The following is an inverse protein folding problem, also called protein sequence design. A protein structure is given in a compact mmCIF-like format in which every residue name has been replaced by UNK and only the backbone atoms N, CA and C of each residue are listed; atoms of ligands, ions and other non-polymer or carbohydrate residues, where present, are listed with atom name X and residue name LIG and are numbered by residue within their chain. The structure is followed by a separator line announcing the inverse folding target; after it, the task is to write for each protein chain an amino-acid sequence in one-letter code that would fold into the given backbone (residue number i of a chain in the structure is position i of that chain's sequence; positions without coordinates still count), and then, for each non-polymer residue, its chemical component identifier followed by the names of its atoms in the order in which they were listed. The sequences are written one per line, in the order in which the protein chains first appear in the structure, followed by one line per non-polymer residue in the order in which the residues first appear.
data_IF_849637293668
#
_entry.id   IF_849637293668
#
_cell.length_a   1.000
_cell.length_b   1.000
_cell.length_c   1.000
_cell.angle_alpha   90.00
_cell.angle_beta   90.00
_cell.angle_gamma   90.00
#
_symmetry.space_group_name_H-M   'P 1'
#
loop_
_entity.id
_entity.type
_entity.pdbx_description
1 polymer ?
#
# COMPACT_ATOMS: atom_id res chain seq x y z
N UNK A 1 -5.32 32.50 -16.92
CA UNK A 1 -4.51 31.19 -16.42
C UNK A 1 -4.96 29.99 -15.17
N UNK A 2 -5.04 31.02 -14.11
CA UNK A 2 -5.31 29.97 -13.14
C UNK A 2 -6.78 29.22 -13.26
N UNK A 3 -8.03 29.58 -13.82
CA UNK A 3 -9.75 29.45 -14.19
C UNK A 3 -9.06 27.88 -14.98
N UNK A 4 -7.98 28.09 -15.86
CA UNK A 4 -7.96 26.73 -16.73
C UNK A 4 -7.00 25.79 -15.78
N UNK A 5 -6.02 26.20 -15.56
CA UNK A 5 -5.42 25.32 -14.35
C UNK A 5 -6.22 24.52 -13.34
N UNK A 6 -7.34 25.27 -12.27
CA UNK A 6 -8.26 24.53 -11.78
C UNK A 6 -9.23 24.16 -12.79
N UNK A 7 -9.50 24.24 -13.61
CA UNK A 7 -10.35 23.20 -14.18
C UNK A 7 -9.40 21.85 -15.38
N UNK A 8 -8.40 22.38 -15.53
CA UNK A 8 -7.51 20.68 -16.00
C UNK A 8 -7.39 19.94 -14.56
N UNK A 9 -7.05 20.65 -13.23
CA UNK A 9 -6.90 19.89 -12.38
C UNK A 9 -8.16 19.12 -11.77
N UNK A 10 -9.22 19.53 -11.66
CA UNK A 10 -10.80 18.80 -11.16
C UNK A 10 -11.04 17.72 -12.21
N UNK A 11 -10.62 18.73 -13.59
CA UNK A 11 -11.07 17.11 -14.75
C UNK A 11 -10.43 16.05 -14.33
N UNK A 12 -8.97 16.24 -13.80
CA UNK A 12 -8.15 15.08 -13.84
C UNK A 12 -8.29 14.12 -12.83
N UNK A 13 -8.99 14.87 -11.60
CA UNK A 13 -9.29 14.64 -9.91
C UNK A 13 -10.75 13.66 -10.77
N UNK A 14 -11.45 13.88 -11.57
CA UNK A 14 -12.90 13.11 -11.74
C UNK A 14 -12.80 12.33 -12.68
N UNK A 15 -11.61 12.57 -13.60
CA UNK A 15 -11.36 11.04 -14.87
C UNK A 15 -10.94 9.94 -13.90
N UNK A 16 -10.09 10.09 -12.84
CA UNK A 16 -9.43 9.41 -11.93
C UNK A 16 -10.51 8.48 -11.23
N UNK A 17 -11.17 9.57 -10.60
CA UNK A 17 -12.30 9.14 -9.60
C UNK A 17 -13.69 8.31 -10.02
N UNK A 18 -13.69 8.89 -11.20
CA UNK A 18 -14.90 8.53 -12.03
C UNK A 18 -14.71 6.38 -12.23
N UNK A 19 -13.03 5.67 -12.52
CA UNK A 19 -12.88 4.41 -12.67
C UNK A 19 -12.39 4.36 -14.09
N UNK A 20 -13.29 4.89 -14.77
CA UNK A 20 -13.15 4.57 -16.72
C UNK A 20 -11.83 4.98 -17.15
N UNK A 21 -10.92 5.83 -16.46
CA UNK A 21 -9.68 5.87 -17.55
C UNK A 21 -8.81 5.52 -16.69
N UNK A 22 -7.50 5.15 -17.08
CA UNK A 22 -6.70 4.31 -16.15
C UNK A 22 -5.89 6.09 -15.48
N UNK A 23 -5.11 6.06 -14.52
CA UNK A 23 -4.73 7.26 -13.80
C UNK A 23 -3.49 7.93 -14.66
N UNK A 24 -2.61 6.59 -14.91
CA UNK A 24 -1.53 7.19 -16.02
C UNK A 24 -2.14 7.69 -17.30
N UNK A 25 -3.25 7.20 -17.99
CA UNK A 25 -3.76 8.69 -19.02
C UNK A 25 -3.93 9.42 -18.90
N UNK A 26 -5.30 10.13 -17.51
CA UNK A 26 -5.23 10.75 -17.21
C UNK A 26 -4.68 11.98 -16.67
N UNK A 27 -3.48 11.65 -16.12
CA UNK A 27 -2.57 12.44 -15.62
C UNK A 27 -1.17 13.01 -17.42
N UNK A 28 -1.20 11.84 -17.80
CA UNK A 28 -0.30 11.76 -19.19
C UNK A 28 -1.09 13.41 -19.70
N UNK A 29 -2.86 13.34 -20.20
CA UNK A 29 -3.32 13.89 -21.22
C UNK A 29 -3.16 15.32 -20.19
N UNK A 30 -3.52 15.76 -18.64
CA UNK A 30 -3.43 16.56 -18.19
C UNK A 30 -1.95 17.34 -18.47
N UNK A 31 -1.01 16.44 -18.29
CA UNK A 31 0.32 17.17 -18.82
C UNK A 31 0.33 17.77 -20.24
N UNK A 32 0.13 16.91 -20.77
CA UNK A 32 -0.37 17.55 -22.51
C UNK A 32 -1.18 18.85 -22.47
N UNK A 33 -2.07 19.02 -22.00
CA UNK A 33 -3.14 20.03 -21.74
C UNK A 33 -2.24 21.11 -21.27
N UNK A 34 -1.18 20.94 -20.10
CA UNK A 34 -0.91 21.79 -19.32
C UNK A 34 0.21 22.50 -20.39
N UNK A 35 1.24 21.69 -21.18
CA UNK A 35 2.47 22.06 -21.93
C UNK A 35 1.94 22.74 -23.21
N UNK A 36 0.29 22.48 -24.06
CA UNK A 36 -0.51 22.63 -25.38
C UNK A 36 -0.72 24.32 -24.71
N UNK A 37 -1.30 24.78 -23.75
CA UNK A 37 -1.94 25.72 -23.15
C UNK A 37 -0.64 26.64 -22.54
N UNK A 38 0.21 26.53 -22.26
CA UNK A 38 1.34 26.80 -21.76
C UNK A 38 1.04 27.49 -20.52
N UNK A 39 0.13 26.78 -19.29
CA UNK A 39 0.07 26.63 -18.54
C UNK A 39 1.24 26.55 -17.01
N UNK A 40 2.34 25.93 -17.89
CA UNK A 40 3.38 25.56 -17.42
C UNK A 40 4.82 25.41 -18.24
N UNK A 41 5.91 26.03 -18.07
CA UNK A 41 7.08 25.93 -18.98
C UNK A 41 7.03 24.37 -19.16
N UNK A 42 7.86 23.75 -20.45
CA UNK A 42 7.99 22.24 -20.13
C UNK A 42 8.88 21.60 -19.23
N UNK A 43 10.03 22.58 -19.68
CA UNK A 43 10.75 21.86 -17.96
C UNK A 43 10.38 21.70 -16.96
N UNK A 44 9.19 22.66 -16.61
CA UNK A 44 8.58 22.10 -15.06
C UNK A 44 7.10 21.85 -14.92
N UNK A 45 6.84 21.04 -16.45
CA UNK A 45 6.07 19.97 -16.37
C UNK A 45 6.50 18.35 -16.15
N UNK A 46 7.79 18.33 -16.37
CA UNK A 46 9.20 17.20 -16.27
C UNK A 46 9.63 17.12 -15.01
N UNK A 47 9.92 18.44 -14.48
CA UNK A 47 10.76 18.63 -12.87
C UNK A 47 10.07 17.31 -11.81
N UNK A 48 8.83 16.84 -11.54
CA UNK A 48 8.22 15.84 -11.05
C UNK A 48 9.45 14.65 -11.14
N UNK A 49 9.68 13.96 -12.54
CA UNK A 49 10.26 12.95 -12.96
C UNK A 49 11.79 13.11 -12.12
N UNK A 50 12.73 13.91 -12.64
CA UNK A 50 13.90 14.13 -12.29
C UNK A 50 13.74 14.94 -10.40
N UNK A 51 12.55 14.91 -9.27
CA UNK A 51 13.04 14.86 -7.81
C UNK A 51 13.31 13.45 -7.48
N UNK A 52 14.00 13.97 -6.40
CA UNK A 52 14.97 12.66 -5.46
C UNK A 52 13.96 11.87 -4.79
N UNK A 53 12.79 12.45 -4.08
CA UNK A 53 11.78 12.02 -3.57
C UNK A 53 10.99 10.97 -4.76
N UNK A 54 10.79 10.95 -5.72
CA UNK A 54 9.92 9.98 -6.62
C UNK A 54 11.30 8.74 -7.29
N UNK A 55 12.49 9.34 -7.34
CA UNK A 55 13.24 8.43 -7.76
C UNK A 55 13.76 7.52 -6.78
N UNK A 56 13.63 7.85 -5.90
CA UNK A 56 13.77 7.19 -4.19
C UNK A 56 13.03 6.23 -4.37
N UNK A 57 11.57 6.50 -4.73
CA UNK A 57 10.26 6.06 -4.65
C UNK A 57 10.04 4.85 -5.01
N UNK A 58 10.67 4.86 -6.74
CA UNK A 58 11.29 4.07 -7.67
C UNK A 58 11.67 3.35 -7.51
N UNK A 59 13.23 3.54 -7.37
CA UNK A 59 14.35 2.44 -6.46
C UNK A 59 13.72 1.52 -5.27
N UNK A 60 12.86 2.21 -4.17
CA UNK A 60 12.04 1.42 -3.33
C UNK A 60 11.22 0.16 -3.85
N UNK A 61 10.23 0.77 -4.57
CA UNK A 61 9.56 -0.05 -5.61
C UNK A 61 10.43 -1.43 -5.91
N UNK A 62 11.39 -0.97 -6.47
CA UNK A 62 12.29 -2.06 -7.41
C UNK A 62 12.76 -3.43 -6.08
N UNK A 63 13.08 -2.77 -5.13
CA UNK A 63 14.24 -3.36 -4.18
C UNK A 63 12.59 -4.15 -3.28
N UNK A 64 11.55 -3.54 -3.23
CA UNK A 64 10.37 -4.30 -2.78
C UNK A 64 9.88 -5.69 -2.99
N UNK A 65 9.82 -5.12 -4.78
CA UNK A 65 9.84 -6.42 -5.52
C UNK A 65 11.20 -7.63 -5.42
N UNK A 66 12.00 -7.62 -5.71
CA UNK A 66 12.87 -7.69 -4.80
C UNK A 66 12.89 -8.87 -4.00
N UNK A 67 12.71 -8.53 -2.79
CA UNK A 67 12.36 -8.69 -1.58
C UNK A 67 11.36 -9.69 -1.70
N UNK A 68 9.73 -9.33 -2.45
CA UNK A 68 8.61 -9.97 -2.32
C UNK A 68 9.26 -11.84 -3.32
N UNK A 69 9.95 -11.47 -4.31
CA UNK A 69 10.41 -12.39 -5.41
C UNK A 69 11.50 -13.33 -4.69
N UNK A 70 11.99 -13.23 -3.74
CA UNK A 70 13.14 -14.34 -3.50
C UNK A 70 12.06 -14.68 -1.61
N UNK A 71 10.78 -14.48 -1.68
CA UNK A 71 10.34 -15.46 -0.77
C UNK A 71 10.54 -15.25 0.81
N UNK A 72 11.58 -14.29 1.12
CA UNK A 72 12.10 -14.17 2.43
C UNK A 72 10.69 -13.67 3.32
N UNK A 73 9.69 -12.48 3.23
CA UNK A 73 8.80 -11.90 4.15
C UNK A 73 8.26 -13.42 4.18
N UNK A 74 8.08 -14.10 3.10
CA UNK A 74 6.98 -15.25 3.31
C UNK A 74 7.63 -16.75 4.29
N UNK A 75 8.48 -16.75 4.08
CA UNK A 75 9.55 -17.63 5.22
C UNK A 75 9.20 -16.81 6.75
N UNK A 76 9.22 -15.66 6.61
CA UNK A 76 9.51 -15.28 7.88
C UNK A 76 8.34 -15.08 8.66
N UNK A 77 6.92 -15.05 7.98
CA UNK A 77 5.09 -14.82 8.09
C UNK A 77 5.23 -16.42 8.57
N UNK A 78 5.67 -17.52 7.40
CA UNK A 78 4.91 -18.85 8.01
C UNK A 78 6.02 -19.21 9.14
N UNK A 79 6.92 -18.38 9.45
CA UNK A 79 7.72 -19.30 10.64
C UNK A 79 7.00 -18.64 11.92
N UNK A 80 6.13 -17.52 12.01
CA UNK A 80 5.82 -16.74 12.87
C UNK A 80 4.51 -17.26 12.77
N UNK A 81 3.57 -18.07 11.73
CA UNK A 81 2.28 -18.17 11.86
C UNK A 81 2.22 -19.66 12.01
N UNK A 82 3.64 -20.81 11.99
CA UNK A 82 3.39 -21.89 12.34
C UNK A 82 2.62 -22.76 13.49
N UNK A 83 2.84 -21.89 14.37
CA UNK A 83 1.97 -22.36 16.07
C UNK A 83 1.29 -22.08 16.14
N UNK A 84 0.15 -21.28 15.05
CA UNK A 84 -0.68 -19.64 15.73
C UNK A 84 -2.04 -20.62 15.90
N UNK A 85 -2.51 -20.53 16.73
CA UNK A 85 -4.06 -21.04 17.18
C UNK A 85 -5.68 -20.39 17.31
N UNK A 86 -5.39 -19.02 17.26
CA UNK A 86 -6.09 -17.62 17.42
C UNK A 86 -5.77 -16.58 15.97
N UNK A 87 -6.39 -15.81 16.17
CA UNK A 87 -6.24 -14.85 15.14
C UNK A 87 -5.74 -13.83 16.17
N UNK A 88 -6.14 -13.32 17.24
CA UNK A 88 -5.38 -13.21 17.99
C UNK A 88 -3.74 -13.19 18.18
N UNK A 89 -4.06 -14.64 18.76
CA UNK A 89 -1.98 -15.04 19.16
C UNK A 89 -1.77 -14.70 17.41
N UNK A 90 -2.19 -15.01 16.43
CA UNK A 90 -1.26 -14.58 15.20
C UNK A 90 -0.87 -13.05 15.12
N UNK A 91 -2.11 -11.93 15.81
CA UNK A 91 -1.69 -10.47 15.95
C UNK A 91 -0.54 -10.16 17.01
N UNK A 92 -0.54 -10.99 17.89
CA UNK A 92 0.71 -10.73 18.97
C UNK A 92 2.13 -11.02 18.22
N UNK A 93 1.95 -12.04 17.42
CA UNK A 93 3.38 -12.72 16.87
C UNK A 93 3.58 -11.54 16.24
N UNK A 94 2.57 -10.99 14.95
CA UNK A 94 2.78 -10.38 13.78
C UNK A 94 2.99 -9.04 13.61
N UNK A 95 2.78 -8.21 14.97
CA UNK A 95 2.31 -6.85 15.33
C UNK A 95 3.39 -5.95 15.26
N UNK A 96 4.58 -6.90 15.94
CA UNK A 96 5.69 -5.93 16.28
C UNK A 96 7.03 -6.37 15.13
N UNK A 97 7.34 -7.80 14.40
CA UNK A 97 8.05 -7.93 13.34
C UNK A 97 7.85 -7.02 12.15
N UNK A 98 6.35 -6.73 12.19
CA UNK A 98 5.69 -6.42 10.93
C UNK A 98 5.56 -5.00 11.37
N UNK A 99 5.38 -4.59 12.07
CA UNK A 99 5.35 -2.79 12.54
C UNK A 99 7.02 -2.14 12.03
N UNK A 100 7.66 -2.92 12.76
CA UNK A 100 9.08 -2.83 12.55
C UNK A 100 9.40 -2.63 10.58
N UNK A 101 8.62 -3.74 10.27
CA UNK A 101 9.10 -3.87 8.79
C UNK A 101 8.42 -2.65 7.88
N UNK A 102 7.57 -2.50 8.06
CA UNK A 102 6.49 -1.50 7.65
C UNK A 102 7.57 0.05 7.73
N UNK A 103 8.14 -0.05 9.02
CA UNK A 103 8.77 1.34 9.03
C UNK A 103 10.29 1.52 8.27
N UNK A 104 10.70 0.09 7.90
CA UNK A 104 11.57 0.31 6.99
C UNK A 104 11.41 -0.55 5.35
N UNK A 105 10.22 -0.58 5.06
CA UNK A 105 9.66 -1.25 4.12
C UNK A 105 8.45 -0.09 3.81
N UNK A 106 8.17 -0.33 2.22
CA UNK A 106 6.47 0.03 2.38
C UNK A 106 5.81 -0.96 2.63
N UNK A 107 4.79 0.31 2.69
CA UNK A 107 3.56 -0.98 3.69
C UNK A 107 2.88 -2.05 2.89
N UNK A 108 2.77 -1.39 1.65
CA UNK A 108 1.79 -2.31 0.37
C UNK A 108 2.92 -3.67 0.30
N UNK A 109 3.85 -4.08 -0.11
CA UNK A 109 4.52 -4.81 -0.39
C UNK A 109 4.21 -6.31 0.92
N UNK A 110 4.31 -5.61 1.57
CA UNK A 110 4.37 -6.25 3.60
C UNK A 110 2.81 -6.91 3.86
N UNK A 111 1.64 -6.19 3.11
CA UNK A 111 0.38 -6.29 3.68
C UNK A 111 -0.24 -7.48 2.58
N UNK A 112 0.54 -7.19 0.91
CA UNK A 112 -0.01 -7.85 0.12
C UNK A 112 0.51 -9.24 -0.04
N UNK A 113 1.54 -9.77 0.82
CA UNK A 113 1.69 -10.80 0.91
C UNK A 113 1.51 -11.42 2.40
N UNK A 114 1.24 -10.71 3.19
CA UNK A 114 0.16 -11.72 4.05
C UNK A 114 -1.42 -12.12 3.73
N UNK A 115 -1.83 -11.56 2.49
CA UNK A 115 -3.16 -12.51 2.23
C UNK A 115 -3.15 -13.77 1.99
N UNK A 116 -2.45 -14.40 1.31
CA UNK A 116 -2.31 -15.35 0.99
C UNK A 116 -2.08 -16.59 1.89
N UNK A 117 -1.09 -16.07 3.01
CA UNK A 117 -0.87 -16.53 4.25
C UNK A 117 -1.84 -16.75 5.69
N UNK A 118 -2.61 -15.53 5.26
CA UNK A 118 -4.21 -15.37 6.53
C UNK A 118 -5.50 -15.98 5.82
N UNK A 119 -5.42 -16.50 4.27
CA UNK A 119 -6.51 -17.00 3.40
C UNK A 119 -6.16 -18.57 3.92
N UNK A 120 -4.92 -19.01 3.70
CA UNK A 120 -4.56 -20.16 4.29
C UNK A 120 -4.66 -20.83 5.62
N UNK A 121 -4.17 -20.06 6.50
CA UNK A 121 -4.83 -19.84 8.02
C UNK A 121 -6.01 -19.88 8.24
N UNK A 122 -7.06 -19.61 7.15
CA UNK A 122 -8.28 -20.19 7.44
C UNK A 122 -8.95 -20.67 7.11
N UNK A 123 -8.05 -21.34 5.90
CA UNK A 123 -8.71 -22.76 5.49
C UNK A 123 -8.38 -23.78 5.58
N UNK A 124 -6.97 -23.80 6.47
CA UNK A 124 -6.52 -25.15 7.87
C UNK A 124 -6.67 -24.84 9.13
N UNK A 125 -6.95 -23.48 9.49
CA UNK A 125 -7.00 -23.72 11.00
C UNK A 125 -8.38 -23.07 11.14
N UNK A 126 -9.44 -22.68 10.51
CA UNK A 126 -10.65 -21.92 11.02
C UNK A 126 -10.40 -20.35 11.40
N UNK A 127 -9.42 -19.80 10.92
CA UNK A 127 -8.62 -17.95 11.71
C UNK A 127 -9.26 -17.62 10.42
N UNK A 128 -10.45 -16.91 10.82
CA UNK A 128 -10.92 -15.97 10.12
C UNK A 128 -9.97 -14.99 9.42
N UNK A 129 -9.57 -14.92 8.02
CA UNK A 129 -8.58 -13.96 7.37
C UNK A 129 -8.60 -12.55 7.73
N UNK A 130 -9.88 -12.00 8.10
CA UNK A 130 -10.48 -10.67 8.37
C UNK A 130 -9.78 -10.12 9.81
N UNK A 131 -10.24 -11.05 10.64
CA UNK A 131 -9.57 -10.67 11.72
C UNK A 131 -8.40 -10.18 11.54
N UNK A 132 -7.24 -11.12 10.84
CA UNK A 132 -5.69 -10.73 10.85
C UNK A 132 -5.30 -9.69 10.03
N UNK A 133 -5.73 -9.65 9.07
CA UNK A 133 -5.78 -8.60 7.99
C UNK A 133 -5.96 -7.04 8.19
N UNK A 134 -7.20 -7.00 9.10
CA UNK A 134 -7.58 -5.41 8.89
C UNK A 134 -6.59 -4.90 10.38
N UNK A 135 -6.74 -5.51 11.31
CA UNK A 135 -5.32 -4.66 12.29
C UNK A 135 -4.50 -4.74 11.51
N UNK A 136 -3.82 -5.53 10.99
CA UNK A 136 -2.00 -5.54 10.62
C UNK A 136 -2.23 -4.49 9.74
N UNK A 137 -3.17 -4.43 8.49
CA UNK A 137 -2.55 -3.55 7.87
C UNK A 137 -3.11 -1.84 8.51
N UNK A 138 -3.57 -1.40 9.33
CA UNK A 138 -3.66 -0.65 10.63
C UNK A 138 -2.20 -0.59 11.00
N UNK A 139 -1.80 -1.51 11.44
CA UNK A 139 -0.81 -1.52 11.94
C UNK A 139 0.57 -0.81 11.12
N UNK A 140 0.57 -1.65 10.05
CA UNK A 140 1.94 -1.51 9.20
C UNK A 140 1.56 0.01 8.55
N UNK A 141 0.60 0.81 7.97
CA UNK A 141 0.09 2.09 8.01
C UNK A 141 0.79 3.29 9.08
N UNK A 142 0.24 2.79 10.72
CA UNK A 142 0.89 3.57 11.47
C UNK A 142 2.54 3.29 11.43
N UNK A 143 2.90 2.18 11.75
CA UNK A 143 4.13 1.85 11.43
C UNK A 143 5.09 2.38 10.21
N UNK A 144 4.34 2.65 9.09
CA UNK A 144 5.09 2.92 8.34
C UNK A 144 4.95 4.52 8.03
N UNK A 145 4.40 5.33 8.53
CA UNK A 145 4.60 6.75 9.02
C UNK A 145 5.60 7.36 9.83
N UNK A 146 6.15 6.26 10.46
CA UNK A 146 7.61 6.73 11.20
C UNK A 146 8.66 6.92 10.77
N UNK A 147 9.20 6.29 9.64
CA UNK A 147 10.27 6.84 8.84
C UNK A 147 9.90 7.52 7.53
N UNK A 148 11.11 7.73 6.71
CA UNK A 148 10.80 8.78 5.27
C UNK A 148 10.59 7.70 4.46
N UNK A 149 10.66 6.10 4.66
CA UNK A 149 10.42 5.07 3.63
C UNK A 149 9.83 4.53 3.86
N UNK A 150 8.91 4.23 4.76
CA UNK A 150 7.78 3.47 4.92
C UNK A 150 6.55 3.91 4.41
N UNK A 151 6.35 4.68 4.16
CA UNK A 151 5.72 5.51 3.28
C UNK A 151 6.23 6.11 1.61
N UNK A 152 5.16 6.30 0.81
CA UNK A 152 5.71 6.94 -0.36
C UNK A 152 5.25 8.75 -0.44
N UNK A 153 4.02 8.82 0.67
CA UNK A 153 3.99 10.15 1.03
C UNK A 153 5.14 10.88 1.83
N UNK A 154 5.52 10.18 2.74
CA UNK A 154 7.01 11.24 3.30
C UNK A 154 8.08 11.26 2.38
N UNK A 155 8.57 10.42 1.60
CA UNK A 155 9.51 10.23 0.63
C UNK A 155 8.95 11.58 -0.36
N UNK A 156 8.19 11.96 -0.83
CA UNK A 156 6.97 13.31 -1.86
C UNK A 156 7.09 14.26 -0.72
N UNK A 157 6.86 14.31 0.34
CA UNK A 157 7.23 15.42 1.27
C UNK A 157 8.41 16.04 1.14
N UNK A 158 9.10 14.85 1.76
CA UNK A 158 10.37 15.47 1.35
C UNK A 158 11.09 15.37 0.19
N UNK A 159 11.09 15.08 -1.09
CA UNK A 159 11.32 15.80 -2.21
C UNK A 159 10.99 17.01 -2.65
N UNK A 160 9.07 17.67 -2.35
CA UNK A 160 9.23 19.06 -2.45
C UNK A 160 9.47 19.74 -1.32
N UNK A 161 10.02 19.46 0.22
CA UNK A 161 10.55 20.75 0.82
C UNK A 161 12.01 20.73 0.80
N UNK A 162 12.83 19.90 0.09
CA UNK A 162 14.43 20.21 -0.54
C UNK A 162 14.95 21.10 -0.97
N UNK A 163 14.16 21.52 -2.37
CA UNK A 163 14.35 23.25 -3.08
C UNK A 163 13.81 24.13 -1.92
N UNK A 164 13.36 24.21 -1.21
CA UNK A 164 13.17 25.19 -0.13
C UNK A 164 14.39 24.92 1.31
N UNK A 165 15.29 24.32 1.09
CA UNK A 165 16.06 24.06 1.90
C UNK A 165 16.07 23.17 3.57
N UNK A 166 14.92 22.67 2.73
CA UNK A 166 14.11 21.49 4.10
C UNK A 166 14.86 20.26 3.78
N UNK A 167 15.98 20.02 4.34
CA UNK A 167 16.48 18.66 4.40
C UNK A 167 15.91 17.55 5.38
N UNK A 168 15.17 16.53 5.12
CA UNK A 168 14.14 15.35 6.01
C UNK A 168 15.53 14.22 5.93
N UNK A 169 15.79 13.44 6.78
CA UNK A 169 16.44 12.75 7.31
C UNK A 169 15.55 11.57 7.44
N UNK A 170 15.93 10.11 7.63
CA UNK A 170 14.93 8.68 7.66
C UNK A 170 13.93 8.82 8.68
N UNK A 171 14.64 9.47 10.02
CA UNK A 171 14.10 9.86 11.11
C UNK A 171 12.94 11.07 11.70
N UNK A 172 12.68 12.18 10.51
CA UNK A 172 12.64 13.27 10.63
C UNK A 172 11.06 13.34 11.08
N UNK A 173 10.19 12.29 10.67
CA UNK A 173 8.93 12.37 11.05
C UNK A 173 8.64 11.18 12.56
N UNK A 174 9.51 10.55 12.90
CA UNK A 174 9.58 10.13 14.15
C UNK A 174 9.32 10.54 15.55
N UNK A 175 9.91 11.78 15.87
CA UNK A 175 9.65 12.32 16.68
C UNK A 175 7.90 12.49 17.38
N UNK A 176 7.17 12.59 16.06
CA UNK A 176 5.64 12.80 16.47
C UNK A 176 4.76 11.25 15.39
N UNK A 177 5.32 10.81 14.44
CA UNK A 177 4.60 9.35 14.20
C UNK A 177 4.80 8.52 15.33
N UNK A 178 6.26 8.07 15.98
CA UNK A 178 6.16 7.12 16.22
C UNK A 178 5.29 7.17 17.70
N UNK A 179 5.05 7.99 18.42
CA UNK A 179 3.87 8.14 19.23
C UNK A 179 2.79 8.02 19.56
N UNK A 180 2.31 8.31 18.27
CA UNK A 180 1.30 8.21 16.84
C UNK A 180 1.02 6.37 16.67
N UNK A 181 1.88 6.05 16.75
CA UNK A 181 2.21 4.48 15.91
C UNK A 181 2.17 3.71 17.09
N UNK A 182 2.34 3.87 18.17
CA UNK A 182 2.24 3.29 19.21
C UNK A 182 1.09 3.04 19.95
N UNK A 183 0.46 4.13 20.51
CA UNK A 183 -0.55 4.65 20.96
C UNK A 183 -1.75 4.11 19.90
N UNK A 184 -1.46 4.00 18.71
CA UNK A 184 -2.94 3.46 17.56
C UNK A 184 -2.74 2.14 17.26
N UNK A 185 -1.47 1.73 17.33
CA UNK A 185 -1.45 -0.04 17.33
C UNK A 185 -2.00 -0.73 18.75
N UNK A 186 -1.96 -0.07 19.55
CA UNK A 186 -2.05 -0.46 20.86
C UNK A 186 -3.83 -0.82 20.92
N UNK A 187 -4.35 0.61 20.36
CA UNK A 187 -5.43 0.92 20.64
C UNK A 187 -6.47 -0.22 19.13
N UNK A 188 -5.57 -0.59 18.19
CA UNK A 188 -5.98 -1.48 17.37
C UNK A 188 -5.69 -2.94 17.82
N UNK A 189 -5.10 -2.98 18.34
CA UNK A 189 -4.74 -4.40 19.49
C UNK A 189 -5.92 -4.91 20.37
N UNK A 190 -6.12 -3.66 20.67
CA UNK A 190 -6.79 -4.08 21.93
C UNK A 190 -8.18 -4.21 21.18
N UNK A 191 -8.83 -3.17 20.51
CA UNK A 191 -10.45 -3.12 19.82
C UNK A 191 -10.53 -4.37 18.81
N UNK A 192 -9.42 -4.11 18.09
CA UNK A 192 -9.66 -5.71 17.24
C UNK A 192 -10.40 -6.94 17.36
N UNK A 193 -10.29 -7.25 18.36
CA UNK A 193 -10.75 -8.37 18.95
C UNK A 193 -12.35 -8.41 19.13
N UNK A 194 -12.40 -7.39 19.65
CA UNK A 194 -13.69 -7.22 20.31
C UNK A 194 -14.41 -6.56 19.14
N UNK A 195 -14.65 -5.44 18.23
CA UNK A 195 -15.34 -5.34 16.70
C UNK A 195 -14.83 -6.48 15.77
N UNK A 196 -14.30 -7.35 15.77
CA UNK A 196 -14.42 -8.14 14.58
C UNK A 196 -14.62 -9.46 15.03
N UNK A 197 -14.96 -9.84 16.11
CA UNK A 197 -15.74 -10.77 16.33
C UNK A 197 -17.14 -11.24 16.03
N UNK A 198 -17.13 -12.43 15.45
CA UNK A 198 -18.88 -12.82 15.05
C UNK A 198 -18.93 -12.09 13.58
N UNK A 199 -18.04 -11.60 12.86
CA UNK A 199 -18.96 -11.17 11.55
C UNK A 199 -18.35 -11.82 10.41
N UNK A 200 -18.09 -13.25 10.22
CA UNK A 200 -17.17 -13.78 9.63
C UNK A 200 -18.06 -14.88 8.45
N UNK A 201 -19.73 -15.01 9.29
CA UNK A 201 -20.25 -16.14 8.59
C UNK A 201 -20.83 -15.69 7.11
N UNK A 202 -21.20 -14.86 7.11
CA UNK A 202 -22.33 -14.02 6.12
C UNK A 202 -21.34 -13.47 4.81
N UNK A 203 -20.74 -12.84 4.60
CA UNK A 203 -20.26 -12.51 3.43
C UNK A 203 -19.18 -13.03 2.53
N UNK A 204 -18.41 -13.88 3.68
CA UNK A 204 -17.36 -14.49 2.55
C UNK A 204 -17.87 -15.80 1.52
N UNK A 205 -19.30 -15.55 1.27
CA UNK A 205 -19.92 -16.91 0.62
C UNK A 205 -20.14 -16.42 -0.78
N UNK A 206 -20.18 -14.80 -0.86
CA UNK A 206 -21.39 -14.01 -2.01
C UNK A 206 -20.31 -13.54 -2.60
N UNK A 207 -19.50 -12.65 -2.84
CA UNK A 207 -18.19 -11.94 -3.47
C UNK A 207 -17.19 -12.78 -3.78
N UNK A 208 -17.13 -13.49 -4.74
CA UNK A 208 -16.13 -14.01 -6.09
C UNK A 208 -15.43 -12.84 -6.53
N UNK A 209 -14.55 -12.33 -5.69
CA UNK A 209 -13.58 -11.43 -6.66
C UNK A 209 -13.05 -12.07 -7.58
N UNK A 210 -13.70 -12.28 -8.68
CA UNK A 210 -13.35 -12.81 -10.05
C UNK A 210 -12.56 -11.05 -10.80
N UNK A 211 -10.87 -11.04 -10.11
CA UNK A 211 -10.41 -10.18 -10.90
C UNK A 211 -10.36 -10.67 -12.22
N UNK A 212 -11.24 -10.79 -13.15
CA UNK A 212 -10.88 -10.25 -14.61
C UNK A 212 -9.83 -10.02 -14.96
N UNK A 213 -8.74 -10.52 -15.29
CA UNK A 213 -7.27 -10.05 -15.97
C UNK A 213 -7.82 -9.89 -17.15
N UNK A 214 -7.77 -9.16 -18.11
CA UNK A 214 -8.14 -9.23 -19.44
C UNK A 214 -6.91 -10.05 -20.05
N UNK A 215 -6.73 -11.37 -20.07
CA UNK A 215 -5.85 -12.07 -21.07
C UNK A 215 -6.22 -11.84 -22.19
N UNK A 216 -5.64 -11.15 -22.96
CA UNK A 216 -5.41 -11.51 -24.55
C UNK A 216 -6.07 -13.03 -24.81
N UNK A 217 -7.16 -12.93 -25.57
CA UNK A 217 -7.74 -14.49 -25.96
C UNK A 217 -7.35 -15.97 -26.24
N UNK A 218 -5.81 -15.96 -25.91
CA UNK A 218 -5.13 -17.05 -26.55
C UNK A 218 -4.80 -17.66 -25.38
N UNK A 219 -5.03 -16.67 -23.52
CA UNK A 219 -4.97 -18.13 -22.69
C UNK A 219 -5.85 -18.38 -21.86
N UNK A 220 -7.26 -17.95 -22.50
CA UNK A 220 -8.64 -18.82 -21.86
C UNK A 220 -8.69 -20.72 -22.36
N UNK A 221 -7.61 -21.16 -23.02
CA UNK A 221 -7.75 -22.65 -23.42
C UNK A 221 -6.75 -23.23 -22.43
N UNK A 222 -6.24 -22.84 -21.78
CA UNK A 222 -5.40 -23.10 -21.02
C UNK A 222 -5.70 -23.80 -19.30
N UNK A 223 -6.63 -22.78 -18.91
CA UNK A 223 -7.39 -23.27 -17.58
C UNK A 223 -8.60 -24.16 -17.70
N UNK A 224 -9.36 -24.91 -19.18
CA UNK A 224 -9.86 -25.99 -18.69
C UNK A 224 -9.44 -27.28 -18.82
N UNK A 225 -8.25 -27.66 -18.49
CA UNK A 225 -7.73 -29.12 -18.59
C UNK A 225 -7.88 -29.83 -16.90
N UNK A 226 -8.27 -28.67 -16.14
CA UNK A 226 -7.76 -29.42 -14.74
C UNK A 226 -9.21 -28.99 -13.56
N UNK A 227 -10.41 -30.18 -13.96
CA UNK A 227 -11.31 -30.20 -13.56
C UNK A 227 -11.80 -31.56 -13.22
#
# INVERSE_FOLDING_TARGET
MIYLAALVVLATLVAMASGRVPAVLALATAICIAGVTGLAPVPALFAGLSNGGIITVAAMLVIAKGIVHTGAVTRVTWALLSTVTSAQHALRRLALPIGVGSGLMNTTPIVAMLVPAAKELEQNRGINARELLLPIAHITTLAGSVTLIGTSSNLLIAGIAAPAGIDMTMLSFAPVALPVAIVGALIVYFTAPLMLRGHGETEAATRDWRVEIPVSGKALAIGRVAA
#
